data_IF_716999037862
#
_entry.id   IF_716999037862
#
_cell.length_a   1.000
_cell.length_b   1.000
_cell.length_c   1.000
_cell.angle_alpha   90.00
_cell.angle_beta   90.00
_cell.angle_gamma   90.00
#
_symmetry.space_group_name_H-M   'P 1'
#
loop_
_entity.id
_entity.type
_entity.pdbx_description
1 polymer ?
#
# COMPACT_ATOMS: atom_id res chain seq x y z
N UNK A 1 12.04 30.37 55.44
CA UNK A 1 10.70 29.54 55.44
C UNK A 1 10.81 28.18 54.49
N UNK A 2 10.51 27.36 54.79
CA UNK A 2 10.64 25.78 54.13
C UNK A 2 10.09 25.46 52.71
N UNK A 3 10.16 25.44 51.63
CA UNK A 3 9.59 25.25 50.56
C UNK A 3 9.24 23.72 50.72
N UNK A 4 7.96 23.55 49.76
CA UNK A 4 7.35 22.16 49.79
C UNK A 4 8.45 21.13 49.04
N UNK A 5 8.03 19.82 49.23
CA UNK A 5 8.90 19.43 48.63
C UNK A 5 8.62 18.91 47.36
N UNK A 6 9.20 18.35 46.42
CA UNK A 6 9.04 17.79 44.96
C UNK A 6 7.89 16.61 44.92
N UNK A 7 8.07 15.82 46.21
CA UNK A 7 7.08 15.00 45.96
C UNK A 7 5.62 15.41 47.12
N UNK A 8 5.09 16.49 47.76
CA UNK A 8 4.16 16.97 48.47
C UNK A 8 3.55 18.07 46.79
N UNK A 9 4.55 18.64 46.39
CA UNK A 9 4.36 19.11 44.69
C UNK A 9 3.20 18.26 43.90
N UNK A 10 3.95 17.11 43.94
CA UNK A 10 3.49 16.27 42.48
C UNK A 10 1.97 15.91 43.50
N UNK A 11 1.94 15.61 44.25
CA UNK A 11 0.51 15.18 45.22
C UNK A 11 -0.03 16.22 44.90
N UNK A 12 0.01 17.59 45.24
CA UNK A 12 -0.88 18.62 44.73
C UNK A 12 -1.29 18.91 43.82
N UNK A 13 -0.59 18.25 42.53
CA UNK A 13 -0.55 18.44 40.98
C UNK A 13 -1.71 17.24 40.68
N UNK A 14 -1.70 15.91 41.61
CA UNK A 14 -2.29 15.21 41.32
C UNK A 14 -4.01 15.18 42.53
N UNK A 15 -3.79 16.84 42.72
CA UNK A 15 -5.37 17.01 43.42
C UNK A 15 -5.25 15.74 45.10
N UNK A 16 -3.94 15.34 45.43
CA UNK A 16 -4.15 14.64 46.74
C UNK A 16 -3.33 14.97 47.78
N UNK A 17 -3.09 16.60 47.49
CA UNK A 17 -2.63 17.30 48.64
C UNK A 17 -3.29 17.89 50.07
N UNK A 18 -2.75 17.78 50.93
CA UNK A 18 -3.83 18.19 52.34
C UNK A 18 -3.62 20.22 52.40
N UNK A 19 -4.54 20.28 52.81
CA UNK A 19 -4.98 21.80 52.65
C UNK A 19 -3.80 22.42 53.32
N UNK A 20 -2.59 22.13 54.30
CA UNK A 20 -1.35 22.85 54.18
C UNK A 20 -0.57 23.33 53.54
N UNK A 21 -0.32 22.36 52.68
CA UNK A 21 0.48 22.43 51.50
C UNK A 21 -0.32 23.00 50.49
N UNK A 22 -1.44 22.76 50.09
CA UNK A 22 -2.44 24.23 49.69
C UNK A 22 -2.08 25.30 49.78
N UNK A 23 -2.48 25.77 50.89
CA UNK A 23 -2.48 27.21 51.56
C UNK A 23 -1.19 27.74 51.48
N UNK A 24 0.54 27.25 51.42
CA UNK A 24 1.74 27.11 51.18
C UNK A 24 1.75 27.35 50.00
N UNK A 25 1.44 26.63 49.00
CA UNK A 25 1.37 26.59 47.67
C UNK A 25 0.39 28.17 47.41
N UNK A 26 -0.37 28.87 47.57
CA UNK A 26 -0.80 29.77 47.26
C UNK A 26 -0.20 31.20 47.87
N UNK A 27 0.39 30.91 49.32
CA UNK A 27 1.16 32.04 50.29
C UNK A 27 2.12 32.55 49.38
N UNK A 28 3.17 31.38 49.26
CA UNK A 28 4.61 31.08 48.52
C UNK A 28 4.73 31.76 47.31
N UNK A 29 5.17 32.72 47.01
CA UNK A 29 5.71 32.76 45.55
C UNK A 29 6.38 31.81 44.64
N UNK A 30 7.60 31.63 44.99
CA UNK A 30 7.99 30.81 44.53
C UNK A 30 7.49 29.35 44.17
N UNK A 31 7.35 28.57 45.52
CA UNK A 31 6.18 27.58 45.24
C UNK A 31 5.31 27.22 44.24
N UNK A 32 4.52 28.49 44.34
CA UNK A 32 3.37 28.63 43.31
C UNK A 32 4.35 29.49 41.73
N UNK A 33 5.05 29.60 41.70
CA UNK A 33 6.01 30.27 40.46
C UNK A 33 6.17 28.50 40.10
N UNK A 34 6.85 27.87 40.69
CA UNK A 34 7.33 26.45 40.21
C UNK A 34 6.28 25.47 39.89
N UNK A 35 4.91 25.64 40.35
CA UNK A 35 3.85 25.14 40.10
C UNK A 35 2.81 25.09 39.00
N UNK A 36 3.06 26.67 38.81
CA UNK A 36 2.49 26.78 37.00
C UNK A 36 3.55 26.19 36.16
N UNK A 37 4.61 26.58 36.77
CA UNK A 37 5.81 26.33 35.06
C UNK A 37 5.52 24.73 35.08
N UNK A 38 5.32 24.00 36.00
CA UNK A 38 5.09 22.56 35.79
C UNK A 38 4.05 22.09 35.16
N UNK A 39 2.52 23.00 35.09
CA UNK A 39 1.35 22.70 34.58
C UNK A 39 1.24 23.17 33.05
N UNK A 40 2.36 24.66 33.09
CA UNK A 40 2.44 24.70 31.49
C UNK A 40 3.36 23.90 30.98
N UNK A 41 4.21 23.33 31.22
CA UNK A 41 5.09 21.99 30.90
C UNK A 41 4.17 21.02 30.54
N UNK A 42 3.86 20.15 31.26
CA UNK A 42 2.35 19.41 31.17
C UNK A 42 1.15 19.78 30.20
N UNK A 43 0.70 21.04 30.02
CA UNK A 43 -0.12 21.50 29.06
C UNK A 43 0.26 21.62 27.68
N UNK A 44 1.65 22.02 27.72
CA UNK A 44 2.20 21.46 26.22
C UNK A 44 3.09 20.67 25.79
N UNK A 45 3.05 19.62 26.86
CA UNK A 45 3.57 18.28 26.25
C UNK A 45 2.19 17.36 25.84
N UNK A 46 1.35 18.15 26.65
CA UNK A 46 -0.25 17.23 26.26
C UNK A 46 -0.88 17.88 24.66
N UNK A 47 -0.66 19.00 24.47
CA UNK A 47 -0.85 19.85 23.20
C UNK A 47 -0.04 18.93 22.16
N UNK A 48 1.51 18.27 22.68
CA UNK A 48 2.39 18.24 21.21
C UNK A 48 1.82 16.55 21.20
N UNK A 49 1.41 16.09 21.99
CA UNK A 49 0.65 14.36 21.90
C UNK A 49 -0.32 14.50 21.24
N UNK A 50 -1.27 15.23 21.69
CA UNK A 50 -2.67 15.56 20.69
C UNK A 50 -2.37 15.98 19.17
N UNK A 51 -1.33 16.27 19.06
CA UNK A 51 -1.20 16.73 17.33
C UNK A 51 -0.69 15.54 17.04
N UNK A 52 0.36 15.06 17.18
CA UNK A 52 1.17 13.37 16.68
C UNK A 52 -0.23 12.74 16.85
N UNK A 53 -0.83 12.42 17.55
CA UNK A 53 -1.78 11.27 17.56
C UNK A 53 -2.96 11.50 16.67
N UNK A 54 -3.17 12.99 16.43
CA UNK A 54 -3.65 13.52 15.22
C UNK A 54 -3.33 13.13 13.92
N UNK A 55 -1.97 13.32 13.43
CA UNK A 55 -1.15 13.20 12.36
C UNK A 55 -1.00 11.44 12.21
N UNK A 56 -1.24 10.68 13.27
CA UNK A 56 -0.55 9.83 12.43
C UNK A 56 -2.14 9.14 12.56
N UNK A 57 -3.15 9.80 13.67
CA UNK A 57 -4.53 9.01 12.92
C UNK A 57 -4.90 9.32 11.27
N UNK A 58 -4.43 10.30 11.03
CA UNK A 58 -4.91 11.48 9.71
C UNK A 58 -3.91 9.94 8.64
N UNK A 59 -2.76 9.84 8.71
CA UNK A 59 -1.66 8.71 7.71
C UNK A 59 -2.43 7.57 8.00
N UNK A 60 -2.84 6.92 8.96
CA UNK A 60 -3.27 5.68 9.45
C UNK A 60 -5.08 5.63 8.07
N UNK A 61 -5.67 6.79 8.68
CA UNK A 61 -7.30 6.93 7.98
C UNK A 61 -6.28 6.91 6.28
N UNK A 62 -5.50 7.81 6.11
CA UNK A 62 -5.19 7.68 4.38
C UNK A 62 -4.64 6.73 3.84
N UNK A 63 -4.16 5.49 4.31
CA UNK A 63 -3.28 4.49 3.89
C UNK A 63 -4.92 3.75 3.78
N UNK A 64 -5.84 3.34 4.20
CA UNK A 64 -7.15 2.87 4.42
C UNK A 64 -7.71 3.26 2.78
N UNK A 65 -7.63 4.58 2.96
CA UNK A 65 -8.54 5.24 1.65
C UNK A 65 -7.79 4.55 0.55
N UNK A 66 -6.44 5.17 0.01
CA UNK A 66 -5.77 4.54 -0.94
C UNK A 66 -6.01 3.51 -1.64
N UNK A 67 -6.13 2.51 -1.41
CA UNK A 67 -6.26 0.86 -2.57
C UNK A 67 -7.45 1.56 -2.91
N UNK A 68 -8.20 1.98 -2.68
CA UNK A 68 -9.81 2.11 -3.77
C UNK A 68 -9.55 3.10 -4.76
N UNK A 69 -8.60 3.99 -4.51
CA UNK A 69 -8.36 5.09 -5.82
C UNK A 69 -7.67 4.52 -6.90
N UNK A 70 -6.47 3.73 -6.10
CA UNK A 70 -5.34 2.79 -7.22
C UNK A 70 -5.96 1.95 -8.17
N UNK A 71 -7.03 1.04 -7.24
CA UNK A 71 -7.59 -0.13 -8.11
C UNK A 71 -9.04 0.42 -8.89
N UNK A 72 -9.71 1.76 -8.91
CA UNK A 72 -10.08 2.71 -9.81
C UNK A 72 -9.58 3.18 -11.20
N UNK A 73 -8.29 3.47 -11.00
CA UNK A 73 -7.02 4.00 -11.75
C UNK A 73 -7.02 2.89 -12.63
N UNK A 74 -6.79 1.59 -12.45
CA UNK A 74 -6.44 0.42 -12.55
C UNK A 74 -7.90 0.00 -13.50
N UNK A 75 -8.76 0.04 -12.86
CA UNK A 75 -9.74 -0.36 -13.84
C UNK A 75 -9.52 0.13 -15.14
N UNK A 76 -9.64 1.74 -14.73
CA UNK A 76 -9.76 2.93 -15.93
C UNK A 76 -9.01 2.78 -17.27
N UNK A 77 -7.60 2.50 -16.56
CA UNK A 77 -6.11 1.77 -17.81
C UNK A 77 -6.75 0.70 -18.21
N UNK A 78 -7.34 -0.72 -18.19
CA UNK A 78 -7.95 -1.57 -18.93
C UNK A 78 -8.83 -1.93 -19.84
N UNK A 79 -9.81 -0.23 -19.22
CA UNK A 79 -10.87 -0.26 -19.87
C UNK A 79 -10.34 0.73 -21.25
N UNK A 80 -9.73 1.52 -21.05
CA UNK A 80 -8.83 2.71 -22.25
C UNK A 80 -8.38 1.36 -23.32
N UNK A 81 -7.50 0.06 -22.52
CA UNK A 81 -6.84 -0.22 -23.39
C UNK A 81 -7.68 -1.10 -24.08
N UNK A 82 -8.98 -1.63 -23.95
CA UNK A 82 -9.72 -2.77 -24.42
C UNK A 82 -10.78 -1.69 -25.33
N UNK A 83 -11.16 -0.24 -24.82
CA UNK A 83 -11.47 0.34 -26.27
C UNK A 83 -10.88 0.16 -27.08
N UNK A 84 -9.40 0.60 -27.10
CA UNK A 84 -8.33 1.06 -27.99
C UNK A 84 -8.17 -0.48 -29.12
N UNK A 85 -8.09 -1.44 -27.84
CA UNK A 85 -8.11 -2.67 -28.67
C UNK A 85 -9.36 -3.26 -30.17
N UNK A 86 -10.52 -2.37 -29.13
CA UNK A 86 -11.80 -2.58 -30.01
C UNK A 86 -11.81 -1.94 -31.18
N UNK A 87 -11.56 -1.03 -31.61
CA UNK A 87 -11.20 0.39 -32.44
C UNK A 87 -10.41 -0.36 -33.59
N UNK A 88 -9.11 -0.79 -33.10
CA UNK A 88 -8.44 -1.10 -33.74
C UNK A 88 -8.93 -2.82 -34.76
N UNK A 89 -9.26 -3.54 -33.81
CA UNK A 89 -9.86 -4.90 -34.74
C UNK A 89 -10.88 -4.28 -35.28
N UNK A 90 -12.00 -3.53 -34.67
CA UNK A 90 -12.71 -2.79 -36.07
C UNK A 90 -12.71 -2.57 -37.23
N UNK A 91 -11.29 -1.48 -37.28
CA UNK A 91 -10.77 -1.12 -38.44
C UNK A 91 -10.15 -2.35 -39.61
N UNK A 92 -9.91 -3.15 -38.62
CA UNK A 92 -9.74 -4.03 -39.50
C UNK A 92 -10.45 -4.96 -40.24
N UNK A 93 -11.65 -5.38 -39.08
CA UNK A 93 -12.94 -6.43 -39.95
C UNK A 93 -13.33 -4.99 -40.97
N UNK A 94 -13.52 -4.17 -40.97
CA UNK A 94 -14.06 -3.31 -42.34
C UNK A 94 -13.29 -3.38 -43.64
N UNK A 95 -12.21 -3.23 -43.39
CA UNK A 95 -11.00 -3.86 -44.29
C UNK A 95 -10.88 -5.51 -45.31
N UNK A 96 -11.37 -6.34 -44.60
CA UNK A 96 -11.98 -7.32 -44.54
C UNK A 96 -13.11 -7.87 -44.99
N UNK A 97 -14.04 -6.63 -44.94
CA UNK A 97 -15.68 -6.86 -45.56
C UNK A 97 -15.54 -7.49 -46.98
N UNK A 98 -15.80 -8.69 -47.44
CA UNK A 98 -15.87 -8.94 -48.36
C UNK A 98 -16.94 -8.27 -49.55
N UNK A 99 -16.36 -7.14 -50.31
CA UNK A 99 -17.00 -7.20 -51.57
C UNK A 99 -17.67 -7.49 -51.87
N UNK A 100 -19.13 -7.72 -51.70
CA UNK A 100 -20.36 -8.83 -52.77
C UNK A 100 -20.42 -8.52 -53.33
N UNK A 101 -19.22 -8.97 -54.21
CA UNK A 101 -19.25 -9.05 -56.14
C UNK A 101 -20.17 -10.40 -56.19
N UNK A 102 -21.29 -10.19 -56.68
CA UNK A 102 -22.24 -10.56 -57.28
C UNK A 102 -20.99 -12.22 -58.22
N UNK A 103 -21.63 -13.25 -57.94
CA UNK A 103 -20.76 -14.53 -58.08
C UNK A 103 -22.10 -15.31 -57.95
N UNK A 104 -23.10 -15.58 -58.89
CA UNK A 104 -22.71 -16.63 -59.94
C UNK A 104 -22.92 -17.68 -59.39
N UNK A 105 -23.63 -18.92 -58.97
CA UNK A 105 -23.96 -20.40 -58.73
C UNK A 105 -22.86 -20.91 -60.02
N UNK A 106 -21.92 -21.45 -59.32
CA UNK A 106 -20.86 -22.40 -59.47
C UNK A 106 -20.86 -23.59 -58.89
N UNK A 107 -21.12 -24.76 -59.43
CA UNK A 107 -21.07 -25.90 -58.79
C UNK A 107 -20.04 -26.17 -57.93
N UNK A 108 -20.57 -26.88 -56.69
CA UNK A 108 -20.01 -27.73 -55.83
C UNK A 108 -18.28 -28.52 -56.87
N UNK A 109 -17.28 -28.15 -55.58
CA UNK A 109 -16.77 -29.29 -55.26
C UNK A 109 -16.71 -29.61 -54.14
N UNK A 110 -17.12 -30.37 -53.63
CA UNK A 110 -16.28 -30.88 -52.11
C UNK A 110 -15.20 -31.18 -51.86
N UNK A 111 -14.35 -30.08 -51.29
CA UNK A 111 -13.20 -29.94 -50.47
C UNK A 111 -13.17 -30.71 -49.15
N UNK A 112 -13.55 -31.81 -49.39
CA UNK A 112 -13.24 -32.43 -47.70
C UNK A 112 -11.79 -32.25 -47.00
N UNK A 113 -12.05 -31.56 -46.52
CA UNK A 113 -11.33 -31.26 -45.22
C UNK A 113 -10.99 -32.42 -44.10
N UNK A 114 -10.59 -33.50 -45.10
CA UNK A 114 -9.11 -34.08 -44.20
C UNK A 114 -8.91 -33.74 -42.64
N UNK A 115 -10.38 -33.63 -41.85
CA UNK A 115 -9.27 -33.22 -40.30
C UNK A 115 -8.99 -34.32 -39.78
N UNK A 116 -7.61 -34.25 -40.34
CA UNK A 116 -6.47 -35.24 -39.28
C UNK A 116 -7.25 -35.83 -37.86
N UNK A 117 -7.22 -37.13 -37.32
CA UNK A 117 -7.90 -37.44 -36.12
C UNK A 117 -7.16 -36.38 -34.83
N UNK A 118 -8.81 -36.49 -34.86
CA UNK A 118 -8.46 -35.76 -33.20
C UNK A 118 -7.79 -36.96 -32.89
N UNK A 119 -6.74 -36.53 -32.08
CA UNK A 119 -5.57 -36.52 -31.24
C UNK A 119 -6.26 -36.68 -29.96
N UNK A 120 -6.82 -38.08 -29.55
CA UNK A 120 -7.37 -38.18 -28.21
C UNK A 120 -5.49 -38.60 -27.56
N UNK A 121 -5.15 -37.12 -27.26
CA UNK A 121 -4.02 -37.66 -26.21
C UNK A 121 -4.54 -38.21 -24.96
N UNK A 122 -4.26 -39.60 -24.88
CA UNK A 122 -3.87 -40.16 -23.41
C UNK A 122 -3.85 -39.17 -22.19
N UNK A 123 -4.17 -39.57 -21.05
CA UNK A 123 -3.95 -38.58 -19.99
C UNK A 123 -2.41 -38.58 -19.43
N UNK A 124 -2.03 -39.41 -20.17
CA UNK A 124 -0.08 -39.92 -20.08
C UNK A 124 0.24 -38.58 -20.99
N UNK A 125 -0.25 -38.63 -22.38
CA UNK A 125 0.48 -37.70 -23.37
C UNK A 125 0.15 -35.86 -22.96
N UNK A 126 -0.96 -35.56 -21.98
CA UNK A 126 -1.47 -34.51 -21.45
C UNK A 126 -0.10 -34.19 -20.07
N UNK A 127 0.35 -35.38 -19.00
CA UNK A 127 1.01 -35.38 -17.76
C UNK A 127 2.06 -35.02 -18.42
N UNK A 128 3.00 -35.58 -19.95
CA UNK A 128 4.05 -35.25 -20.39
C UNK A 128 3.97 -34.43 -21.16
N UNK A 129 3.21 -33.39 -21.53
CA UNK A 129 2.94 -31.51 -22.41
C UNK A 129 3.32 -31.10 -21.15
N UNK A 130 2.89 -30.96 -19.93
CA UNK A 130 2.96 -30.61 -19.06
C UNK A 130 3.92 -30.56 -18.23
N UNK A 131 4.50 -31.57 -17.86
CA UNK A 131 6.00 -31.99 -17.24
C UNK A 131 6.74 -31.11 -18.51
N UNK A 132 7.16 -31.20 -19.46
CA UNK A 132 8.26 -30.66 -20.63
C UNK A 132 7.66 -28.93 -20.61
N UNK A 133 6.13 -28.91 -20.18
CA UNK A 133 6.54 -27.34 -20.16
C UNK A 133 6.81 -26.59 -18.45
N UNK A 134 6.76 -27.18 -17.61
CA UNK A 134 7.18 -26.59 -16.49
C UNK A 134 8.91 -27.08 -16.22
N UNK A 135 9.40 -27.81 -17.28
CA UNK A 135 11.04 -28.07 -17.16
C UNK A 135 11.66 -26.83 -18.32
N UNK A 136 10.37 -26.00 -19.09
CA UNK A 136 11.08 -25.07 -19.87
C UNK A 136 11.67 -23.94 -19.08
N UNK A 137 13.23 -23.89 -19.48
CA UNK A 137 13.69 -23.03 -18.48
C UNK A 137 13.25 -21.36 -18.90
N UNK A 138 12.93 -20.94 -17.70
CA UNK A 138 12.29 -19.38 -17.56
C UNK A 138 13.12 -18.81 -17.97
N UNK A 139 12.87 -18.03 -18.99
CA UNK A 139 13.78 -17.11 -19.09
C UNK A 139 14.28 -15.52 -17.98
N UNK A 140 15.31 -16.08 -17.86
CA UNK A 140 16.25 -15.21 -16.87
C UNK A 140 15.89 -13.63 -15.95
N UNK A 141 14.55 -13.46 -17.46
CA UNK A 141 13.58 -11.40 -16.46
C UNK A 141 12.55 -11.76 -15.32
N UNK A 142 12.64 -13.33 -14.91
CA UNK A 142 12.22 -13.47 -14.24
C UNK A 142 12.39 -14.18 -12.93
N UNK A 143 14.03 -13.99 -12.58
CA UNK A 143 14.68 -14.19 -11.28
C UNK A 143 14.34 -13.61 -10.18
N UNK A 144 13.94 -14.17 -9.16
CA UNK A 144 13.25 -14.14 -7.94
C UNK A 144 13.44 -12.37 -7.69
N UNK A 145 12.72 -12.20 -6.82
CA UNK A 145 12.24 -10.58 -6.56
C UNK A 145 13.16 -10.70 -5.03
N UNK A 146 14.29 -11.78 -4.31
CA UNK A 146 15.14 -11.51 -3.26
C UNK A 146 16.08 -10.22 -3.76
N UNK A 147 16.14 -9.92 -5.16
CA UNK A 147 17.42 -8.92 -4.98
C UNK A 147 16.70 -7.49 -4.48
N UNK A 148 15.63 -7.11 -4.61
CA UNK A 148 15.00 -6.13 -3.66
C UNK A 148 15.09 -6.04 -2.19
N UNK A 149 15.10 -6.92 -1.92
CA UNK A 149 14.69 -6.80 -0.36
C UNK A 149 16.57 -6.60 0.16
N UNK A 150 17.63 -7.18 -0.38
CA UNK A 150 18.91 -7.07 0.20
C UNK A 150 19.42 -5.53 0.06
N UNK A 151 18.96 -5.28 -1.40
CA UNK A 151 19.01 -3.48 -1.37
C UNK A 151 18.80 -2.65 -0.58
N UNK A 152 17.39 -2.99 -0.49
CA UNK A 152 16.43 -1.96 0.98
C UNK A 152 17.37 -2.21 2.24
N UNK A 153 17.80 -3.33 2.84
CA UNK A 153 18.44 -3.62 4.18
C UNK A 153 20.19 -2.83 4.10
N UNK A 154 20.31 -2.93 3.01
CA UNK A 154 21.41 -1.99 3.25
C UNK A 154 21.66 -0.33 3.16
N UNK A 155 20.40 0.52 2.45
CA UNK A 155 20.06 1.37 2.79
C UNK A 155 19.87 1.88 3.77
N UNK A 156 18.92 0.81 4.78
CA UNK A 156 18.55 0.81 5.95
C UNK A 156 19.72 0.98 6.97
N UNK A 157 20.97 0.20 6.78
CA UNK A 157 21.72 -0.06 7.61
C UNK A 157 22.84 1.10 7.36
N UNK A 158 23.14 2.23 6.09
CA UNK A 158 23.62 2.70 6.18
C UNK A 158 23.92 4.00 6.47
N UNK A 159 21.99 4.11 7.25
CA UNK A 159 21.19 5.55 7.30
C UNK A 159 21.00 5.35 8.94
N UNK A 160 21.90 4.55 9.67
CA UNK A 160 21.62 4.45 10.99
C UNK A 160 22.87 5.12 11.54
N UNK A 161 23.98 4.57 10.63
CA UNK A 161 25.64 5.25 11.04
C UNK A 161 26.06 6.58 11.11
N UNK A 162 25.27 7.12 10.98
CA UNK A 162 25.70 8.66 10.24
C UNK A 162 24.61 9.42 11.25
N UNK A 163 24.52 9.23 12.36
CA UNK A 163 24.06 10.38 13.49
C UNK A 163 25.19 10.38 14.45
N UNK A 164 26.13 9.74 14.44
CA UNK A 164 27.06 9.75 15.65
C UNK A 164 28.62 10.14 15.40
N UNK A 165 28.36 12.25 15.12
CA UNK A 165 29.36 12.52 14.91
C UNK A 165 29.11 14.00 15.58
#
# INVERSE_FOLDING_TARGET
MKHVTDEQLAGWLAGEADSETQEHVQRCEQCHAEATAVRRGISRYALAVRRESAYAHRACMAKEIAPRKLLALHRLRWFAAGVLALLLAAQTAWMMKPRSGATTSQSATSVEVNLGPAIQMSDDELLNAVHNDLNRVVPQALAPVSVITIARNDIAAASTGAISQ
#
